data_IF_526771845772
#
_entry.id   IF_526771845772
#
_cell.length_a   1.000
_cell.length_b   1.000
_cell.length_c   1.000
_cell.angle_alpha   90.00
_cell.angle_beta   90.00
_cell.angle_gamma   90.00
#
_symmetry.space_group_name_H-M   'P 1'
#
loop_
_entity.id
_entity.type
_entity.pdbx_description
1 polymer ?
#
# COMPACT_ATOMS: atom_id res chain seq x y z
N UNK A 1 -43.07 31.24 -12.43
CA UNK A 1 -42.41 29.62 -12.27
C UNK A 1 -41.44 29.09 -12.22
N UNK A 2 -40.49 30.35 -13.02
CA UNK A 2 -39.17 29.60 -13.12
C UNK A 2 -38.11 30.12 -12.10
N UNK A 3 -38.40 31.23 -11.60
CA UNK A 3 -37.74 31.50 -10.31
C UNK A 3 -38.28 30.40 -9.07
N UNK A 4 -39.07 29.92 -8.96
CA UNK A 4 -39.48 29.56 -7.94
C UNK A 4 -38.67 27.70 -8.04
N UNK A 5 -38.38 27.68 -9.42
CA UNK A 5 -37.94 25.83 -9.79
C UNK A 5 -36.07 26.17 -9.55
N UNK A 6 -35.79 27.20 -9.57
CA UNK A 6 -34.18 27.72 -9.77
C UNK A 6 -33.79 27.98 -8.23
N UNK A 7 -34.83 28.25 -7.52
CA UNK A 7 -34.87 28.85 -6.09
C UNK A 7 -34.77 27.06 -5.13
N UNK A 8 -35.65 26.28 -5.39
CA UNK A 8 -35.78 24.75 -5.14
C UNK A 8 -34.82 24.24 -5.60
N UNK A 9 -34.15 24.12 -6.56
CA UNK A 9 -32.87 23.42 -7.22
C UNK A 9 -31.45 23.54 -6.28
N UNK A 10 -31.32 25.12 -6.71
CA UNK A 10 -30.23 25.54 -5.78
C UNK A 10 -30.17 25.59 -4.75
N UNK A 11 -31.28 25.16 -3.44
CA UNK A 11 -31.12 24.44 -2.29
C UNK A 11 -30.86 23.50 -2.24
N UNK A 12 -31.56 22.52 -3.04
CA UNK A 12 -31.45 20.86 -3.48
C UNK A 12 -29.79 20.67 -3.84
N UNK A 13 -29.41 21.36 -4.21
CA UNK A 13 -27.69 21.49 -4.60
C UNK A 13 -26.90 21.62 -3.61
N UNK A 14 -27.31 22.90 -2.51
CA UNK A 14 -26.85 23.43 -1.84
C UNK A 14 -26.42 22.10 -0.23
N UNK A 15 -27.95 21.74 0.14
CA UNK A 15 -28.18 20.83 1.03
C UNK A 15 -27.17 19.44 0.69
N UNK A 16 -27.27 18.56 -0.47
CA UNK A 16 -26.25 17.77 -1.29
C UNK A 16 -25.04 18.36 -1.27
N UNK A 17 -24.41 19.31 -1.31
CA UNK A 17 -22.83 19.92 -0.94
C UNK A 17 -22.55 19.71 0.11
N UNK A 18 -23.87 20.13 1.27
CA UNK A 18 -23.17 19.89 2.85
C UNK A 18 -23.46 18.91 2.78
N UNK A 19 -24.40 18.08 2.23
CA UNK A 19 -24.32 16.96 2.81
C UNK A 19 -23.26 15.93 2.67
N UNK A 20 -22.58 15.80 1.26
CA UNK A 20 -21.06 15.59 0.94
C UNK A 20 -20.00 15.87 1.74
N UNK A 21 -19.93 17.69 2.15
CA UNK A 21 -19.15 17.68 2.35
C UNK A 21 -18.96 17.60 4.27
N UNK A 22 -19.97 17.10 4.75
CA UNK A 22 -19.87 16.71 6.32
C UNK A 22 -19.66 15.16 6.00
N UNK A 23 -19.82 14.39 5.05
CA UNK A 23 -19.54 12.78 4.84
C UNK A 23 -18.42 12.82 4.64
N UNK A 24 -17.72 13.71 3.89
CA UNK A 24 -16.26 14.01 3.71
C UNK A 24 -15.65 14.03 4.69
N UNK A 25 -15.49 14.88 5.71
CA UNK A 25 -15.20 15.47 7.16
C UNK A 25 -15.42 13.54 8.33
N UNK A 26 -16.60 13.64 8.20
CA UNK A 26 -16.89 11.99 8.97
C UNK A 26 -15.70 11.00 8.38
N UNK A 27 -15.43 11.01 7.20
CA UNK A 27 -14.40 9.96 6.73
C UNK A 27 -13.40 9.80 6.65
N UNK A 28 -12.63 11.45 6.42
CA UNK A 28 -11.64 11.72 6.44
C UNK A 28 -10.71 11.74 8.09
N UNK A 29 -10.03 10.52 8.11
CA UNK A 29 -9.86 10.39 9.47
C UNK A 29 -8.29 10.70 9.28
N UNK A 30 -7.73 12.09 10.36
CA UNK A 30 -6.05 12.42 10.33
C UNK A 30 -5.08 10.88 11.03
N UNK A 31 -4.10 11.19 10.64
CA UNK A 31 -2.63 10.47 10.87
C UNK A 31 -3.04 10.31 12.18
N UNK A 32 -2.95 9.06 13.20
CA UNK A 32 -3.18 9.32 14.33
C UNK A 32 -1.86 9.53 15.17
N UNK A 33 -1.86 9.78 16.24
CA UNK A 33 -0.49 10.01 17.15
C UNK A 33 0.18 8.88 17.48
N UNK A 34 1.82 8.23 17.22
CA UNK A 34 2.18 8.27 17.63
C UNK A 34 3.80 7.75 18.90
N UNK A 35 3.57 6.65 19.20
CA UNK A 35 4.81 6.90 20.23
C UNK A 35 5.88 5.69 19.87
N UNK A 36 7.37 6.98 19.75
CA UNK A 36 8.43 6.16 19.37
C UNK A 36 9.01 5.46 20.38
N UNK A 37 9.57 3.89 19.94
CA UNK A 37 11.02 3.98 20.68
C UNK A 37 10.78 2.15 20.88
N UNK A 38 10.97 1.44 21.60
CA UNK A 38 11.36 0.48 21.82
C UNK A 38 9.77 -0.51 21.15
N UNK A 39 8.80 -0.43 21.53
CA UNK A 39 7.39 -1.23 21.64
C UNK A 39 7.43 -0.82 19.91
N UNK A 40 7.51 -0.34 19.27
CA UNK A 40 7.13 0.02 18.23
C UNK A 40 8.31 -0.58 17.16
N UNK A 41 9.64 -0.67 17.11
CA UNK A 41 10.68 -1.21 17.13
C UNK A 41 10.59 -3.19 17.17
N UNK A 42 10.08 -3.50 18.25
CA UNK A 42 9.45 -4.62 18.70
C UNK A 42 8.03 -5.47 17.90
N UNK A 43 7.01 -4.71 17.28
CA UNK A 43 6.26 -5.08 16.84
C UNK A 43 6.15 -5.00 15.09
N UNK A 44 7.18 -4.21 14.72
CA UNK A 44 8.08 -4.81 13.45
C UNK A 44 8.82 -5.82 13.46
N UNK A 45 9.56 -6.45 14.61
CA UNK A 45 10.43 -7.33 14.12
C UNK A 45 9.39 -8.39 14.57
N UNK A 46 8.58 -8.39 15.65
CA UNK A 46 7.29 -9.58 15.44
C UNK A 46 6.74 -9.56 13.69
N UNK A 47 6.33 -8.86 13.51
CA UNK A 47 5.93 -9.02 11.93
C UNK A 47 6.16 -9.23 11.37
N UNK A 48 7.96 -8.95 11.38
CA UNK A 48 9.11 -9.20 10.47
C UNK A 48 9.21 -10.91 10.14
N UNK A 49 9.33 -11.76 11.74
CA UNK A 49 9.47 -12.11 12.49
C UNK A 49 7.93 -13.87 11.64
N UNK A 50 7.16 -13.17 11.68
CA UNK A 50 6.20 -13.71 11.76
C UNK A 50 5.77 -14.19 10.24
N UNK A 51 6.17 -13.29 8.95
CA UNK A 51 6.38 -13.23 7.67
C UNK A 51 7.75 -13.85 6.82
N UNK A 52 8.68 -14.02 8.08
CA UNK A 52 10.21 -14.98 7.88
C UNK A 52 10.71 -13.99 6.66
N UNK A 53 11.06 -12.74 7.04
CA UNK A 53 11.87 -11.38 6.34
C UNK A 53 13.09 -12.25 5.76
N UNK A 54 13.97 -12.91 6.40
CA UNK A 54 15.35 -13.56 5.88
C UNK A 54 14.79 -14.32 5.03
N UNK A 55 13.80 -14.78 5.02
CA UNK A 55 13.63 -15.84 3.79
C UNK A 55 13.14 -15.25 2.77
N UNK A 56 12.47 -14.34 2.70
CA UNK A 56 12.40 -13.01 1.82
C UNK A 56 13.24 -12.43 0.93
N UNK A 57 14.34 -11.77 1.95
CA UNK A 57 15.39 -11.55 1.36
C UNK A 57 16.38 -12.15 0.50
N UNK A 58 16.22 -13.55 0.64
CA UNK A 58 16.75 -14.64 -0.18
C UNK A 58 16.27 -14.54 -1.35
N UNK A 59 15.03 -14.11 -1.84
CA UNK A 59 14.37 -14.43 -3.06
C UNK A 59 15.01 -14.19 -4.26
N UNK A 60 15.04 -14.88 -5.23
CA UNK A 60 15.65 -13.56 -6.53
C UNK A 60 14.93 -13.78 -7.63
N UNK A 61 13.90 -14.07 -7.46
CA UNK A 61 12.70 -13.85 -8.61
C UNK A 61 11.68 -13.85 -8.19
N UNK A 62 10.84 -12.81 -8.18
CA UNK A 62 9.18 -12.85 -7.77
C UNK A 62 8.33 -12.40 -8.92
N UNK A 63 7.45 -13.42 -9.25
CA UNK A 63 6.30 -13.14 -10.35
C UNK A 63 5.42 -12.56 -9.78
N UNK A 64 4.42 -12.18 -10.09
CA UNK A 64 2.73 -11.28 -10.05
C UNK A 64 1.72 -10.87 -10.72
N UNK A 65 0.51 -11.49 -11.03
CA UNK A 65 -0.38 -10.38 -11.29
C UNK A 65 -0.81 -9.19 -10.40
N UNK A 66 -1.01 -8.11 -10.72
CA UNK A 66 -1.94 -7.13 -9.76
C UNK A 66 -3.14 -6.50 -10.62
N UNK A 67 -4.19 -6.68 -9.87
CA UNK A 67 -5.48 -6.49 -10.71
C UNK A 67 -5.39 -5.24 -11.60
N UNK A 68 -6.40 -5.58 -12.65
CA UNK A 68 -5.66 -4.35 -13.68
C UNK A 68 -5.29 -4.80 -14.84
N UNK A 69 -4.39 -6.06 -14.66
CA UNK A 69 -3.74 -6.65 -16.00
C UNK A 69 -2.34 -6.61 -15.73
N UNK A 70 -1.62 -5.76 -14.55
CA UNK A 70 -0.20 -5.64 -14.78
C UNK A 70 0.24 -7.16 -15.03
N UNK A 71 1.36 -7.23 -15.15
CA UNK A 71 2.26 -8.32 -14.80
C UNK A 71 4.07 -8.06 -14.42
N UNK A 72 4.20 -8.55 -13.65
CA UNK A 72 5.66 -8.37 -12.92
C UNK A 72 6.39 -9.59 -13.24
N UNK A 73 7.39 -9.57 -13.77
CA UNK A 73 9.08 -10.32 -13.62
C UNK A 73 10.16 -9.82 -13.09
N UNK A 74 10.30 -9.61 -11.86
CA UNK A 74 11.00 -8.91 -11.11
C UNK A 74 12.36 -10.02 -10.42
N UNK A 75 13.20 -9.23 -11.14
CA UNK A 75 14.81 -10.16 -11.01
C UNK A 75 15.22 -9.28 -9.84
N UNK A 76 15.57 -9.58 -8.36
CA UNK A 76 16.34 -9.15 -7.60
C UNK A 76 18.45 -9.19 -7.66
N UNK A 77 18.53 -10.29 -8.18
CA UNK A 77 19.98 -10.47 -8.65
C UNK A 77 20.33 -9.30 -9.58
N UNK A 78 19.56 -9.30 -10.65
CA UNK A 78 19.77 -8.16 -11.59
C UNK A 78 19.55 -6.81 -11.06
N UNK A 79 18.32 -6.93 -10.01
CA UNK A 79 18.07 -5.41 -9.97
C UNK A 79 17.58 -5.13 -11.12
N UNK A 80 16.82 -5.35 -11.49
CA UNK A 80 16.35 -5.23 -13.35
C UNK A 80 14.04 -5.68 -13.23
N UNK A 81 13.16 -5.46 -13.11
CA UNK A 81 11.72 -5.94 -13.66
C UNK A 81 11.27 -5.57 -14.82
N UNK A 82 10.47 -6.59 -15.57
CA UNK A 82 9.68 -6.40 -16.75
C UNK A 82 8.52 -5.85 -16.02
N UNK A 83 8.05 -5.31 -16.97
CA UNK A 83 6.50 -4.38 -16.66
C UNK A 83 5.48 -4.67 -17.56
N UNK A 84 4.36 -5.52 -17.50
CA UNK A 84 3.70 -5.34 -18.63
C UNK A 84 2.24 -5.00 -18.88
N UNK A 85 1.37 -4.13 -19.35
CA UNK A 85 -0.03 -3.50 -19.49
C UNK A 85 -0.08 -3.36 -20.71
N UNK A 86 -1.71 -3.39 -20.58
CA UNK A 86 -2.21 -3.14 -22.14
C UNK A 86 -1.58 -3.36 -23.28
N UNK A 87 -0.37 -3.30 -23.88
CA UNK A 87 0.22 -3.62 -25.12
C UNK A 87 1.58 -3.39 -25.03
N UNK A 88 2.11 -2.41 -23.75
CA UNK A 88 3.02 -2.02 -23.39
C UNK A 88 4.23 -3.57 -22.64
N UNK A 89 5.40 -3.45 -22.92
CA UNK A 89 6.24 -4.26 -22.43
C UNK A 89 7.56 -3.84 -22.06
N UNK A 90 7.95 -3.38 -21.18
CA UNK A 90 9.14 -2.50 -20.92
C UNK A 90 10.13 -3.42 -20.06
N UNK A 91 11.27 -3.79 -19.93
CA UNK A 91 12.39 -4.01 -19.26
C UNK A 91 13.44 -3.19 -18.25
N UNK A 92 12.78 -2.61 -17.08
CA UNK A 92 13.27 -1.70 -16.46
C UNK A 92 14.51 -2.31 -15.21
N UNK A 93 15.65 -1.32 -15.83
CA UNK A 93 16.66 -1.37 -14.91
C UNK A 93 16.84 -0.54 -13.74
N UNK A 94 16.48 -1.15 -12.46
CA UNK A 94 16.36 -0.34 -11.04
C UNK A 94 17.37 0.40 -10.52
N UNK A 95 18.77 0.06 -11.11
CA UNK A 95 19.86 1.02 -10.77
C UNK A 95 20.05 2.18 -11.55
N UNK A 96 19.32 2.58 -12.20
CA UNK A 96 19.03 3.46 -13.41
C UNK A 96 18.22 4.16 -12.27
N UNK A 97 18.49 5.69 -12.55
CA UNK A 97 17.85 6.94 -11.73
C UNK A 97 16.44 7.29 -12.34
N UNK A 98 15.34 6.97 -11.76
CA UNK A 98 14.01 7.41 -12.82
C UNK A 98 13.87 8.13 -13.61
N UNK A 99 14.54 9.71 -13.46
CA UNK A 99 14.86 10.55 -14.25
C UNK A 99 15.14 10.57 -15.78
N UNK A 100 16.08 9.27 -15.91
CA UNK A 100 16.64 8.78 -17.08
C UNK A 100 15.69 7.86 -17.95
N UNK A 101 14.83 7.61 -17.45
CA UNK A 101 13.66 6.46 -18.02
C UNK A 101 12.77 7.65 -18.98
N UNK A 102 12.82 6.78 -20.58
CA UNK A 102 11.64 7.16 -21.22
C UNK A 102 10.37 7.49 -20.65
N UNK A 103 9.23 7.91 -21.64
CA UNK A 103 7.79 7.98 -20.78
C UNK A 103 7.18 6.81 -20.44
N UNK A 104 7.36 5.81 -21.30
CA UNK A 104 6.76 4.62 -21.29
C UNK A 104 7.52 3.56 -20.19
N UNK A 105 8.96 4.02 -19.96
CA UNK A 105 9.30 3.55 -18.76
C UNK A 105 9.14 3.59 -17.63
N UNK A 106 8.84 5.59 -17.19
CA UNK A 106 8.74 6.26 -16.17
C UNK A 106 7.30 5.89 -15.99
N UNK A 107 6.34 5.25 -16.52
CA UNK A 107 5.04 4.50 -16.60
C UNK A 107 5.21 3.36 -15.52
N UNK A 108 5.84 2.65 -16.14
CA UNK A 108 6.07 1.07 -16.27
C UNK A 108 6.43 1.35 -14.51
N UNK A 109 7.54 2.21 -14.14
CA UNK A 109 8.18 1.91 -13.05
C UNK A 109 7.26 2.55 -11.69
N UNK A 110 6.29 3.47 -11.97
CA UNK A 110 5.55 4.07 -11.17
C UNK A 110 4.29 2.76 -10.87
N UNK A 111 3.63 2.30 -11.78
CA UNK A 111 3.07 0.76 -11.71
C UNK A 111 3.77 -0.39 -10.86
N UNK A 112 4.90 -0.62 -11.01
CA UNK A 112 5.90 -1.45 -10.69
C UNK A 112 6.16 -0.87 -8.69
N UNK A 113 6.45 0.02 -8.50
CA UNK A 113 6.50 0.88 -7.40
C UNK A 113 5.06 1.05 -6.30
N UNK A 114 4.04 1.14 -7.08
CA UNK A 114 2.61 0.96 -6.46
C UNK A 114 2.32 -0.14 -6.49
N UNK A 115 1.92 -1.32 -6.98
CA UNK A 115 1.86 -2.35 -7.26
C UNK A 115 2.28 -3.38 -6.00
N UNK A 116 3.43 -3.62 -6.30
CA UNK A 116 4.38 -4.34 -6.14
C UNK A 116 4.08 -4.00 -4.19
N UNK A 117 3.31 -2.37 -3.94
CA UNK A 117 3.63 -2.39 -1.97
C UNK A 117 2.67 -3.27 -1.73
N UNK A 118 1.82 -3.23 -2.46
CA UNK A 118 0.58 -4.55 -1.71
C UNK A 118 0.75 -5.27 -1.38
N UNK A 119 2.07 -5.87 -2.49
CA UNK A 119 2.45 -7.40 -2.20
C UNK A 119 3.31 -7.33 -1.01
N UNK A 120 4.29 -6.31 -0.59
CA UNK A 120 5.71 -6.35 0.28
C UNK A 120 5.96 -5.72 0.54
N UNK A 121 4.92 -4.60 1.17
CA UNK A 121 5.11 -3.42 2.23
C UNK A 121 5.38 -3.78 3.44
N UNK A 122 4.74 -4.90 4.21
CA UNK A 122 5.29 -5.74 5.50
C UNK A 122 6.51 -5.64 5.47
N UNK A 123 7.48 -6.12 4.16
CA UNK A 123 8.95 -6.41 4.46
C UNK A 123 10.23 -4.95 4.14
N UNK A 124 8.68 -3.94 4.07
CA UNK A 124 9.65 -2.84 3.92
C UNK A 124 9.62 -1.73 5.05
N UNK A 125 8.97 -2.18 6.16
CA UNK A 125 8.88 -1.04 7.12
C UNK A 125 10.27 -0.89 7.74
N UNK A 126 11.18 -1.52 7.33
CA UNK A 126 12.78 -1.31 7.90
C UNK A 126 13.55 -0.36 6.73
N UNK A 127 13.04 -0.56 5.63
CA UNK A 127 13.91 0.65 4.29
C UNK A 127 14.39 1.58 5.18
N UNK A 128 15.40 2.56 4.12
CA UNK A 128 15.90 3.65 4.94
C UNK A 128 15.23 4.78 4.83
N UNK A 129 15.03 6.08 5.85
CA UNK A 129 13.84 6.73 5.61
C UNK A 129 12.57 6.33 6.24
N UNK A 130 12.14 5.18 6.76
CA UNK A 130 11.24 4.68 7.45
C UNK A 130 11.32 5.36 8.96
N UNK A 131 10.13 6.07 9.42
CA UNK A 131 9.81 5.93 10.97
C UNK A 131 8.67 5.04 11.11
N UNK A 132 8.89 4.68 12.44
CA UNK A 132 8.11 4.02 12.80
C UNK A 132 7.23 4.11 14.41
N UNK A 133 6.38 4.05 14.75
CA UNK A 133 5.62 4.41 16.31
C UNK A 133 4.37 3.38 16.30
N UNK A 134 4.24 2.68 17.67
CA UNK A 134 3.51 2.40 17.99
C UNK A 134 2.32 3.78 18.07
N UNK A 135 0.79 2.40 17.69
CA UNK A 135 -0.68 3.33 18.17
C UNK A 135 -1.05 2.36 19.19
N UNK A 136 -1.96 2.80 19.99
CA UNK A 136 -2.86 2.29 20.72
C UNK A 136 -3.85 2.24 20.61
N UNK A 137 -4.76 0.95 20.00
CA UNK A 137 -5.82 0.45 19.41
C UNK A 137 -7.08 0.70 20.94
N UNK A 138 -8.32 0.64 19.80
CA UNK A 138 -9.15 -0.11 20.71
C UNK A 138 -8.79 -1.27 21.01
N UNK A 139 -8.75 -2.28 19.74
CA UNK A 139 -8.76 -3.88 19.50
C UNK A 139 -7.48 -3.73 18.40
N UNK A 140 -6.30 -4.60 18.87
CA UNK A 140 -5.28 -4.87 18.15
C UNK A 140 -3.91 -4.53 18.66
N UNK A 141 -2.96 -4.19 17.95
CA UNK A 141 -1.39 -3.64 18.16
C UNK A 141 -1.25 -3.33 17.09
N UNK A 142 -0.50 -1.28 16.91
CA UNK A 142 -0.86 -0.30 16.35
C UNK A 142 0.18 -0.18 15.87
N UNK A 143 1.01 0.02 14.45
CA UNK A 143 2.29 0.12 14.19
C UNK A 143 2.25 1.02 12.60
N UNK A 144 2.36 2.36 13.05
CA UNK A 144 2.59 3.80 12.19
C UNK A 144 3.87 3.89 11.81
N UNK A 145 3.50 3.57 10.15
CA UNK A 145 4.68 3.85 9.51
C UNK A 145 4.96 4.58 8.65
N UNK A 146 5.50 5.33 8.87
CA UNK A 146 5.98 6.88 7.83
C UNK A 146 7.03 7.17 6.55
N UNK A 147 6.90 6.80 5.25
CA UNK A 147 7.83 6.18 4.44
C UNK A 147 8.43 7.86 4.09
N UNK A 148 9.76 8.49 4.87
CA UNK A 148 9.88 10.11 4.32
C UNK A 148 11.03 10.15 3.29
N UNK A 149 11.56 9.04 2.45
CA UNK A 149 11.94 9.26 1.77
C UNK A 149 11.53 7.53 0.68
N UNK A 150 12.10 7.85 -0.67
CA UNK A 150 11.91 7.24 -1.95
C UNK A 150 10.45 6.62 -1.96
N UNK A 151 10.40 5.64 -2.84
CA UNK A 151 9.38 5.58 -3.65
C UNK A 151 8.90 6.06 -4.42
N UNK A 152 7.48 6.72 -4.76
CA UNK A 152 6.82 7.66 -6.21
C UNK A 152 6.00 8.62 -5.25
N UNK A 153 5.41 8.53 -3.70
CA UNK A 153 5.10 9.16 -2.78
C UNK A 153 5.42 9.20 -1.86
N UNK A 154 6.30 9.89 -1.00
CA UNK A 154 7.46 10.12 -0.24
C UNK A 154 6.18 11.22 0.84
N UNK A 155 6.59 10.71 2.08
CA UNK A 155 5.16 10.95 3.20
C UNK A 155 3.82 10.17 3.47
N UNK A 156 4.11 9.36 2.62
CA UNK A 156 2.77 8.52 3.15
C UNK A 156 3.12 7.97 4.23
N UNK A 157 1.90 7.40 4.97
CA UNK A 157 1.83 6.87 6.27
C UNK A 157 0.32 5.70 6.30
N UNK A 158 0.60 4.63 6.74
CA UNK A 158 0.35 3.48 7.16
C UNK A 158 0.39 3.27 8.41
N UNK A 159 -1.08 3.00 8.83
CA UNK A 159 -1.07 2.13 10.36
C UNK A 159 -1.68 0.78 9.89
N UNK A 160 -0.53 -0.01 10.37
CA UNK A 160 -0.67 -1.56 10.23
C UNK A 160 -1.34 -2.00 11.51
N UNK A 161 -2.28 -3.06 11.48
CA UNK A 161 -2.92 -3.48 12.47
C UNK A 161 -2.60 -5.05 12.59
N UNK A 162 -1.78 -5.25 13.85
CA UNK A 162 -1.15 -6.45 13.62
C UNK A 162 -1.44 -7.58 14.75
N UNK A 163 -1.82 -8.91 14.67
CA UNK A 163 -2.96 -9.60 15.31
C UNK A 163 -1.50 -10.04 16.39
N UNK A 164 -2.36 -10.97 17.31
CA UNK A 164 -1.28 -11.81 18.36
C UNK A 164 -0.32 -12.22 17.75
N UNK A 165 -0.41 -13.33 16.63
CA UNK A 165 1.08 -14.14 15.99
C UNK A 165 1.74 -13.01 15.31
N UNK A 166 1.32 -11.75 15.29
CA UNK A 166 2.33 -10.80 14.29
C UNK A 166 2.49 -10.61 13.12
N UNK A 167 0.99 -11.29 12.82
CA UNK A 167 0.24 -11.05 11.17
C UNK A 167 -0.41 -9.61 11.16
N UNK A 168 0.41 -8.89 10.35
CA UNK A 168 -1.24 -7.89 9.85
C UNK A 168 -2.28 -8.62 9.21
N UNK A 169 -2.99 -7.74 10.25
CA UNK A 169 -5.13 -8.27 9.83
C UNK A 169 -5.24 -7.03 8.82
N UNK A 170 -4.95 -5.71 9.01
CA UNK A 170 -5.35 -4.76 8.11
C UNK A 170 -4.83 -3.74 7.90
N UNK A 171 -4.25 -2.48 7.03
CA UNK A 171 -3.98 -1.21 7.58
C UNK A 171 -4.56 -0.13 7.23
N UNK A 172 -4.45 1.35 7.57
CA UNK A 172 -4.91 1.92 7.13
C UNK A 172 -4.20 3.03 6.14
N UNK A 173 -4.65 3.77 5.77
CA UNK A 173 -3.48 4.72 4.33
C UNK A 173 -3.82 5.94 4.83
N UNK A 174 -2.56 6.67 4.94
CA UNK A 174 -2.82 8.26 4.51
C UNK A 174 -1.65 8.50 3.31
N UNK A 175 -2.26 8.37 2.33
CA UNK A 175 -1.02 8.60 0.61
C UNK A 175 -1.94 9.83 0.06
N UNK A 176 -0.63 10.52 -0.71
CA UNK A 176 -0.89 11.50 -1.42
C UNK A 176 -1.71 11.51 -2.45
N UNK A 177 -2.11 10.09 -2.94
CA UNK A 177 -3.04 10.28 -3.97
C UNK A 177 -4.20 9.72 -3.92
N UNK A 178 -4.51 9.72 -2.58
CA UNK A 178 -5.89 9.43 -1.69
C UNK A 178 -6.69 10.54 -1.39
N UNK A 179 -7.08 11.10 -1.18
CA UNK A 179 -7.72 12.28 -0.89
C UNK A 179 -8.55 12.35 0.31
N UNK A 180 -8.85 11.08 0.63
CA UNK A 180 -9.34 10.78 2.03
C UNK A 180 -8.43 9.26 3.00
N UNK A 181 -8.02 10.54 4.15
CA UNK A 181 -6.84 9.64 5.12
C UNK A 181 -7.99 8.47 5.96
N UNK A 182 -7.54 7.70 6.49
CA UNK A 182 -7.51 6.31 7.10
C UNK A 182 -8.05 5.24 6.33
N UNK A 183 -8.30 4.89 4.76
CA UNK A 183 -9.32 4.05 4.28
C UNK A 183 -8.37 3.11 4.53
N UNK A 184 -9.39 2.04 5.24
CA UNK A 184 -8.68 0.78 5.69
C UNK A 184 -9.02 -0.58 4.75
N UNK A 185 -7.81 -1.38 4.46
CA UNK A 185 -8.40 -2.32 3.43
C UNK A 185 -6.62 -3.75 4.65
N UNK A 186 -7.82 -5.24 4.20
CA UNK A 186 -7.58 -5.95 4.96
C UNK A 186 -5.62 -6.60 4.31
N UNK A 187 -5.31 -7.68 4.99
CA UNK A 187 -4.52 -8.45 4.86
C UNK A 187 -5.02 -9.80 4.80
N UNK A 188 -5.21 -10.73 3.84
CA UNK A 188 -5.54 -11.63 3.74
C UNK A 188 -5.24 -12.56 2.38
N UNK A 189 -5.73 -14.20 2.08
CA UNK A 189 -5.56 -15.30 1.50
C UNK A 189 -3.94 -14.99 1.78
N UNK A 190 -3.59 -15.57 2.81
CA UNK A 190 -2.24 -15.68 3.27
C UNK A 190 -1.95 -16.75 2.89
N UNK A 191 -0.90 -17.17 2.22
CA UNK A 191 -0.11 -18.16 1.29
C UNK A 191 1.24 -17.82 1.86
N UNK A 192 2.35 -19.33 1.92
CA UNK A 192 3.68 -19.53 1.84
C UNK A 192 3.72 -20.09 0.60
N UNK A 193 5.25 -19.04 0.35
CA UNK A 193 6.01 -19.45 -0.68
C UNK A 193 7.55 -19.86 -0.37
N UNK A 194 8.28 -20.96 -0.54
CA UNK A 194 9.54 -20.69 -0.11
C UNK A 194 9.96 -20.36 1.19
N UNK A 195 9.14 -21.08 2.02
CA UNK A 195 9.30 -20.24 3.46
C UNK A 195 8.48 -19.22 3.81
N UNK A 196 8.13 -18.17 3.05
CA UNK A 196 7.53 -17.00 2.93
C UNK A 196 6.16 -16.20 3.07
N UNK A 197 5.55 -16.12 3.99
CA UNK A 197 4.18 -15.49 4.15
C UNK A 197 3.83 -14.00 3.50
N UNK A 198 2.89 -14.29 2.39
CA UNK A 198 2.27 -13.20 1.25
C UNK A 198 1.51 -13.24 1.72
N UNK A 199 0.62 -11.64 1.37
CA UNK A 199 -1.06 -11.70 1.53
C UNK A 199 -1.44 -11.41 -0.05
N UNK A 200 -2.48 -12.07 -0.54
CA UNK A 200 -2.90 -12.09 -1.95
C UNK A 200 -4.38 -11.47 -2.23
N UNK A 201 -4.47 -11.14 -0.71
CA UNK A 201 -6.10 -10.17 -1.06
C UNK A 201 -5.91 -9.42 0.30
N UNK A 202 -6.44 -8.36 -0.22
CA UNK A 202 -6.48 -7.02 0.68
C UNK A 202 -8.39 -6.65 0.38
N UNK A 203 -9.12 -7.21 1.22
CA UNK A 203 -10.44 -6.59 1.19
C UNK A 203 -10.52 -5.64 1.39
N UNK A 204 -11.77 -4.43 1.03
CA UNK A 204 -12.13 -3.02 1.36
C UNK A 204 -13.71 -3.07 1.84
N UNK A 205 -13.96 -1.92 2.25
CA UNK A 205 -15.06 -1.29 2.03
C UNK A 205 -16.04 -0.74 0.74
N UNK A 206 -14.63 -0.53 -0.12
CA UNK A 206 -14.97 -0.06 -1.44
C UNK A 206 -14.60 -0.69 -2.64
N UNK A 207 -13.39 -1.33 -2.53
CA UNK A 207 -12.58 -2.30 -3.46
C UNK A 207 -11.95 -3.05 -3.00
N UNK A 208 -12.13 -4.58 -3.57
CA UNK A 208 -11.28 -5.74 -3.21
C UNK A 208 -10.36 -5.46 -4.37
N UNK A 209 -8.95 -6.27 -3.72
CA UNK A 209 -7.80 -6.33 -3.99
C UNK A 209 -6.90 -7.65 -4.49
N UNK A 210 -7.13 -8.34 -5.57
CA UNK A 210 -6.30 -9.72 -5.41
C UNK A 210 -5.13 -10.00 -6.54
N UNK A 211 -3.99 -9.87 -6.11
CA UNK A 211 -3.01 -10.17 -6.58
C UNK A 211 -2.95 -12.03 -7.05
N UNK A 212 -2.23 -12.18 -8.28
CA UNK A 212 -2.58 -13.61 -9.06
C UNK A 212 -1.29 -13.71 -9.01
N UNK A 213 -0.86 -15.06 -9.66
CA UNK A 213 0.25 -15.91 -10.20
C UNK A 213 1.49 -15.59 -9.56
N UNK A 214 0.95 -15.52 -8.46
CA UNK A 214 2.69 -15.11 -7.28
C UNK A 214 3.64 -16.76 -7.78
N UNK A 215 4.73 -16.27 -8.04
CA UNK A 215 5.56 -16.87 -7.82
C UNK A 215 6.78 -16.64 -7.68
N UNK A 216 7.47 -17.62 -6.58
CA UNK A 216 9.03 -17.03 -6.36
C UNK A 216 9.89 -18.00 -6.66
N UNK A 217 11.72 -17.85 -6.80
CA UNK A 217 12.53 -18.71 -7.09
C UNK A 217 13.54 -17.88 -6.03
N UNK A 218 15.03 -18.64 -5.81
CA UNK A 218 15.88 -18.57 -5.46
C UNK A 218 16.76 -18.15 -6.19
#
# INVERSE_FOLDING_TARGET
MIKAVLKFLGTGLVTLLIIGILTYLFIDESVPDGTKGQEAEELADEMLTALNKPGFDTLSIINFTYPGGHTYEWNRDENEVRVQWESNDVLLNLNVSPEEYSSTEYQGYEYFINDSFWLIAPFKVRDHGVIRSSVKLDEGRGLLVTYTTGGVTPGDSYLWIIDEKGFPKAWKLWTSNVPIGGLKFGWGGWTEKKGVWFSLFHPSQVIDLEITDLEVSY
#
